data_IF_648933748677
#
_entry.id   IF_648933748677
#
_cell.length_a   1.000
_cell.length_b   1.000
_cell.length_c   1.000
_cell.angle_alpha   90.00
_cell.angle_beta   90.00
_cell.angle_gamma   90.00
#
_symmetry.space_group_name_H-M   'P 1'
#
loop_
_entity.id
_entity.type
_entity.pdbx_description
1 polymer ?
#
# COMPACT_ATOMS: atom_id res chain seq x y z
N UNK A 1 15.30 0.76 -1.32
CA UNK A 1 14.63 1.70 -2.09
C UNK A 1 14.68 3.10 -0.73
N UNK A 2 14.52 3.82 -1.08
CA UNK A 2 14.20 5.33 -0.60
C UNK A 2 12.54 5.87 -0.42
N UNK A 3 12.45 6.61 0.37
CA UNK A 3 11.07 7.21 0.65
C UNK A 3 10.07 7.60 -0.56
N UNK A 4 10.63 7.93 -1.77
CA UNK A 4 10.11 8.39 -2.99
C UNK A 4 9.94 6.91 -3.88
N UNK A 5 10.71 6.47 -4.21
CA UNK A 5 11.12 5.34 -4.92
C UNK A 5 9.66 4.27 -4.29
N UNK A 6 9.57 4.44 -3.37
CA UNK A 6 8.58 3.58 -1.65
C UNK A 6 7.26 3.88 -2.24
N UNK A 7 6.92 5.01 -1.81
CA UNK A 7 6.07 6.18 -2.59
C UNK A 7 5.51 6.06 -4.04
N UNK A 8 6.01 5.84 -5.02
CA UNK A 8 5.97 5.70 -6.23
C UNK A 8 5.50 3.92 -6.70
N UNK A 9 6.19 3.39 -6.12
CA UNK A 9 5.70 2.10 -5.56
C UNK A 9 4.04 1.64 -5.28
N UNK A 10 4.45 1.82 -4.33
CA UNK A 10 2.94 1.62 -3.27
C UNK A 10 1.73 2.46 -4.40
N UNK A 11 1.85 3.49 -4.89
CA UNK A 11 0.84 4.36 -5.73
C UNK A 11 0.66 3.40 -7.01
N UNK A 12 1.64 2.82 -7.94
CA UNK A 12 1.61 1.98 -8.80
C UNK A 12 0.77 0.48 -8.55
N UNK A 13 1.04 0.13 -7.06
CA UNK A 13 0.40 -1.12 -6.89
C UNK A 13 -0.58 -1.53 -5.87
N UNK A 14 -1.84 -0.20 -5.99
CA UNK A 14 -2.82 -0.31 -5.50
C UNK A 14 -3.21 0.68 -4.50
N UNK A 15 -2.00 0.75 -4.04
CA UNK A 15 -1.74 1.77 -2.90
C UNK A 15 -2.43 3.05 -2.75
N UNK A 16 -3.06 3.78 -2.09
CA UNK A 16 -3.74 5.65 -2.44
C UNK A 16 -3.57 6.42 -1.15
N UNK A 17 -3.08 7.33 -1.27
CA UNK A 17 -2.90 8.39 -0.16
C UNK A 17 -4.34 8.87 0.65
N UNK A 18 -4.69 8.25 2.13
CA UNK A 18 -5.60 8.42 3.14
C UNK A 18 -5.13 8.86 4.38
N UNK A 19 -5.69 10.49 4.85
CA UNK A 19 -5.09 11.02 5.62
C UNK A 19 -3.57 10.91 6.04
N UNK A 20 -2.77 11.40 4.59
CA UNK A 20 -1.65 11.50 4.79
C UNK A 20 -0.76 10.39 4.91
N UNK A 21 -1.43 9.05 4.50
CA UNK A 21 -0.23 7.56 4.54
C UNK A 21 -1.40 6.96 3.56
N UNK A 22 -0.21 6.46 3.19
CA UNK A 22 -0.47 5.44 1.79
C UNK A 22 -0.57 4.47 2.20
N UNK A 23 -2.13 4.00 1.72
CA UNK A 23 -2.79 2.68 2.11
C UNK A 23 -3.73 1.66 1.41
N UNK A 24 -3.43 0.56 1.65
CA UNK A 24 -4.81 -0.29 0.95
C UNK A 24 -6.09 -0.30 2.05
N UNK A 25 -7.07 0.02 1.21
CA UNK A 25 -8.28 0.01 1.52
C UNK A 25 -9.02 -1.17 1.32
N UNK A 26 -10.10 -1.12 2.41
CA UNK A 26 -11.23 -2.53 2.08
C UNK A 26 -11.34 -3.44 1.31
N UNK A 27 -12.01 -4.10 0.29
CA UNK A 27 -12.56 -4.13 -1.02
C UNK A 27 -13.93 -3.59 -1.06
N UNK A 28 -14.49 -4.48 0.30
CA UNK A 28 -15.81 -3.82 0.23
C UNK A 28 -16.41 -2.43 0.70
N UNK A 29 -14.92 -1.44 0.88
CA UNK A 29 -15.22 -0.11 1.22
C UNK A 29 -14.36 0.63 0.93
N UNK A 30 -14.15 1.44 -0.39
CA UNK A 30 -12.96 2.01 -1.09
C UNK A 30 -12.55 2.84 0.06
N UNK A 31 -13.02 3.53 0.94
CA UNK A 31 -12.86 5.12 1.93
C UNK A 31 -12.06 4.29 3.15
N UNK A 32 -12.30 2.94 3.61
CA UNK A 32 -11.73 2.47 4.64
C UNK A 32 -10.73 1.62 4.30
N UNK A 33 -9.09 2.71 4.94
CA UNK A 33 -7.88 1.99 5.20
C UNK A 33 -7.92 0.89 6.55
N UNK A 34 -7.41 -0.39 5.82
CA UNK A 34 -7.46 -1.23 6.46
C UNK A 34 -5.36 -1.59 6.82
N UNK A 35 -5.06 -1.15 5.98
CA UNK A 35 -3.38 -1.64 5.79
C UNK A 35 -2.86 0.06 5.81
N UNK A 36 -1.93 0.34 6.13
CA UNK A 36 -1.11 1.63 5.64
C UNK A 36 -0.33 1.50 6.20
N UNK A 37 1.05 2.05 5.53
CA UNK A 37 2.47 2.78 5.71
C UNK A 37 2.70 4.12 6.20
N UNK A 38 3.27 4.14 7.67
CA UNK A 38 3.65 5.22 7.69
C UNK A 38 5.02 6.01 7.16
N UNK A 39 5.72 6.87 6.66
CA UNK A 39 6.57 6.96 6.14
C UNK A 39 6.94 7.88 6.43
N UNK A 40 8.41 7.63 7.65
CA UNK A 40 8.51 8.97 8.51
C UNK A 40 10.16 9.18 7.93
N UNK A 41 11.14 9.83 8.32
CA UNK A 41 12.06 10.63 8.39
C UNK A 41 13.32 9.59 7.71
N UNK A 42 13.63 8.56 8.25
CA UNK A 42 14.73 7.43 8.22
C UNK A 42 14.17 5.59 7.99
N UNK A 43 12.56 5.87 8.34
CA UNK A 43 11.80 4.82 8.57
C UNK A 43 10.70 4.85 7.75
N UNK A 44 10.51 3.40 7.52
CA UNK A 44 8.96 3.22 7.09
C UNK A 44 8.09 2.24 8.11
N UNK A 45 7.03 2.35 8.86
CA UNK A 45 6.23 0.93 9.15
C UNK A 45 4.47 1.00 8.43
N UNK A 46 4.82 -0.56 8.41
CA UNK A 46 3.80 -1.17 8.11
C UNK A 46 2.75 -1.13 9.28
N UNK A 47 1.52 -0.66 9.07
CA UNK A 47 0.24 -1.05 10.17
C UNK A 47 -0.84 -1.66 9.22
N UNK A 48 -1.50 -2.68 10.38
CA UNK A 48 -2.61 -3.09 9.80
C UNK A 48 -4.06 -2.44 11.18
N UNK A 49 -4.93 -2.26 10.82
CA UNK A 49 -6.22 -2.16 11.81
C UNK A 49 -6.93 -3.22 11.58
N UNK A 50 -6.95 -3.84 13.30
CA UNK A 50 -7.70 -4.55 13.54
C UNK A 50 -9.26 -4.44 13.56
N UNK A 51 -9.85 -5.46 13.55
CA UNK A 51 -11.28 -5.10 13.77
C UNK A 51 -12.00 -4.07 14.61
N UNK A 52 -11.77 -4.29 15.94
CA UNK A 52 -11.95 -3.11 16.67
C UNK A 52 -11.53 -2.05 16.43
N UNK A 53 -11.17 -1.29 14.84
CA UNK A 53 -10.34 -0.51 14.96
C UNK A 53 -9.26 0.18 14.87
N UNK A 54 -8.19 -0.68 16.37
CA UNK A 54 -6.34 0.17 16.61
C UNK A 54 -5.83 -0.37 15.73
N UNK A 55 -5.44 0.40 15.27
CA UNK A 55 -3.81 0.04 14.44
C UNK A 55 -2.48 -0.60 14.94
N UNK A 56 -2.14 -2.05 14.27
CA UNK A 56 -0.90 -2.58 14.94
C UNK A 56 0.14 -2.56 14.20
N UNK A 57 0.95 -2.32 14.20
CA UNK A 57 2.75 -2.32 13.78
C UNK A 57 3.01 -3.53 13.95
N UNK A 58 3.19 -4.08 12.40
CA UNK A 58 3.17 -5.38 12.01
C UNK A 58 4.80 -5.40 11.55
N UNK A 59 5.38 -4.23 10.86
CA UNK A 59 6.86 -4.31 10.46
C UNK A 59 7.45 -2.45 10.42
N UNK A 60 8.76 -2.60 10.76
CA UNK A 60 9.17 -1.44 11.07
C UNK A 60 10.55 -1.59 10.16
N UNK A 61 11.19 -0.64 8.99
CA UNK A 61 12.52 -0.87 8.09
C UNK A 61 13.08 0.28 8.04
N UNK A 62 14.20 0.68 8.07
CA UNK A 62 14.85 1.75 7.36
C UNK A 62 14.91 1.76 6.22
N UNK A 63 14.48 2.69 5.55
CA UNK A 63 14.61 2.51 4.14
C UNK A 63 16.39 2.19 3.54
N UNK A 64 16.76 2.49 3.97
CA UNK A 64 18.25 1.61 3.64
C UNK A 64 18.14 0.16 3.75
N UNK A 65 17.58 -0.25 4.82
CA UNK A 65 17.55 -2.00 4.25
C UNK A 65 15.88 -2.42 3.61
N UNK A 66 15.84 -1.39 2.81
CA UNK A 66 14.35 -1.91 1.98
C UNK A 66 15.08 -2.42 0.64
N UNK A 67 15.02 -3.51 0.33
CA UNK A 67 15.43 -4.37 -1.12
C UNK A 67 14.29 -4.03 -1.81
N UNK A 68 14.10 -4.33 -3.21
CA UNK A 68 12.90 -4.30 -4.03
C UNK A 68 13.46 -5.80 -4.55
N UNK A 69 12.32 -6.36 -4.48
CA UNK A 69 12.79 -7.93 -5.57
C UNK A 69 13.00 -7.26 -7.25
N UNK A 70 13.86 -8.24 -7.99
CA UNK A 70 14.14 -7.70 -9.33
C UNK A 70 13.35 -7.69 -10.21
N UNK A 71 12.68 -9.08 -10.04
CA UNK A 71 11.54 -9.43 -10.43
C UNK A 71 10.07 -8.47 -11.03
N UNK A 72 9.71 -8.31 -9.58
CA UNK A 72 8.24 -7.57 -8.85
C UNK A 72 8.62 -6.15 -8.55
N UNK A 73 9.40 -5.52 -7.95
CA UNK A 73 10.04 -4.52 -7.81
C UNK A 73 9.33 -4.31 -6.25
N UNK A 74 8.94 -5.73 -5.78
CA UNK A 74 8.42 -5.43 -4.63
C UNK A 74 9.30 -5.17 -3.06
N UNK A 75 8.87 -4.29 -2.02
CA UNK A 75 9.93 -3.94 -1.43
C UNK A 75 9.54 -5.04 -0.08
N UNK A 76 10.82 -6.03 0.21
CA UNK A 76 11.32 -6.85 0.97
C UNK A 76 11.53 -6.47 2.20
N UNK A 77 11.73 -7.72 3.04
CA UNK A 77 11.30 -7.17 4.91
C UNK A 77 10.50 -6.77 5.37
N UNK A 78 9.34 -5.97 4.61
CA UNK A 78 8.27 -5.19 5.36
C UNK A 78 7.07 -6.24 5.75
N UNK A 79 7.09 -7.51 5.26
CA UNK A 79 6.16 -8.78 5.84
C UNK A 79 4.53 -8.65 4.22
N UNK A 80 5.33 -7.71 3.63
CA UNK A 80 4.08 -7.87 2.29
C UNK A 80 4.27 -9.37 0.99
N UNK A 81 5.35 -9.96 1.45
CA UNK A 81 5.58 -11.42 0.45
C UNK A 81 5.41 -12.08 2.03
N UNK A 82 5.17 -12.38 3.14
CA UNK A 82 5.56 -13.05 3.99
C UNK A 82 3.94 -13.36 4.46
N UNK A 83 2.99 -11.98 4.70
CA UNK A 83 2.01 -11.88 5.44
C UNK A 83 0.54 -12.67 4.69
N UNK A 84 0.27 -13.50 4.72
CA UNK A 84 -1.03 -13.80 3.76
C UNK A 84 -2.43 -12.88 3.17
N UNK A 85 -2.70 -13.19 2.45
CA UNK A 85 -3.77 -12.44 1.91
C UNK A 85 -3.32 -10.72 1.77
N UNK A 86 -1.86 -10.07 1.63
CA UNK A 86 -1.64 -8.64 1.03
C UNK A 86 -1.42 -8.90 -0.23
N UNK A 87 -1.08 -9.82 -1.35
CA UNK A 87 -0.56 -9.32 -2.42
C UNK A 87 -2.22 -9.90 -3.19
N UNK A 88 -2.75 -10.62 -2.49
CA UNK A 88 -4.31 -10.37 -3.04
C UNK A 88 -5.12 -8.93 -2.68
N UNK A 89 -5.02 -8.15 -1.71
CA UNK A 89 -5.44 -7.11 -1.49
C UNK A 89 -4.70 -5.78 -1.69
N UNK A 90 -3.55 -5.97 -2.24
CA UNK A 90 -2.64 -4.83 -3.37
C UNK A 90 -3.58 -4.93 -4.74
N UNK A 91 -3.47 -6.43 -5.16
CA UNK A 91 -4.15 -6.88 -6.65
C UNK A 91 -5.87 -6.52 -6.62
N UNK A 92 -6.33 -6.22 -5.69
CA UNK A 92 -8.10 -5.85 -5.90
C UNK A 92 -8.01 -4.61 -5.66
N UNK A 93 -7.32 -3.55 -4.83
CA UNK A 93 -7.04 -1.87 -4.76
C UNK A 93 -6.39 -2.13 -6.40
N UNK A 94 -5.18 -2.40 -7.15
CA UNK A 94 -4.95 -2.26 -7.84
C UNK A 94 -6.01 -2.21 -9.19
N UNK A 95 -6.95 -3.33 -9.38
CA UNK A 95 -7.69 -3.75 -10.55
C UNK A 95 -9.04 -2.53 -10.19
N UNK A 96 -9.19 -2.14 -9.02
CA UNK A 96 -10.04 -0.95 -8.49
C UNK A 96 -9.75 -0.12 -9.28
N UNK A 97 -8.69 0.79 -8.80
CA UNK A 97 -7.90 1.97 -9.45
C UNK A 97 -8.01 1.92 -10.86
N UNK A 98 -7.61 0.58 -11.77
CA UNK A 98 -7.06 0.96 -13.36
C UNK A 98 -9.22 0.98 -13.93
N UNK A 99 -10.11 0.11 -13.50
CA UNK A 99 -11.23 0.11 -13.85
C UNK A 99 -11.62 1.69 -13.45
N UNK A 100 -11.75 2.26 -12.38
CA UNK A 100 -12.01 3.60 -12.21
C UNK A 100 -11.28 4.45 -12.95
N UNK A 101 -10.06 4.86 -13.03
CA UNK A 101 -9.48 5.03 -14.60
C UNK A 101 -10.33 5.16 -15.75
N UNK A 102 -10.16 4.09 -16.55
CA UNK A 102 -11.43 3.98 -17.48
C UNK A 102 -13.09 4.27 -17.30
N UNK A 103 -13.42 4.15 -16.56
CA UNK A 103 -14.56 4.78 -16.36
C UNK A 103 -14.76 6.37 -16.41
N UNK A 104 -13.91 6.74 -15.86
CA UNK A 104 -13.76 8.19 -15.72
C UNK A 104 -13.34 8.88 -16.72
N UNK A 105 -12.98 8.22 -17.79
CA UNK A 105 -12.64 8.83 -19.03
C UNK A 105 -13.58 9.17 -20.03
N UNK A 106 -14.75 8.61 -19.50
CA UNK A 106 -16.20 8.61 -20.23
C UNK A 106 -17.15 10.24 -20.15
N UNK A 107 -16.81 10.64 -18.60
CA UNK A 107 -17.93 11.84 -18.70
C UNK A 107 -16.71 13.09 -18.84
N UNK A 108 -16.44 12.96 -19.48
CA UNK A 108 -15.59 14.74 -20.06
C UNK A 108 -15.37 14.55 -21.78
N UNK A 109 -16.48 14.44 -22.47
CA UNK A 109 -16.17 14.81 -23.88
C UNK A 109 -17.37 15.75 -24.50
#
# INVERSE_FOLDING_TARGET
MDKDELTRWALGNGWQEIAGTLSLTKPSSPKEAIVRLLLKATVVTLEVKKPAGKWEKVASLAYTKIQSDPETGMPLGLGLDTIPGFTMLMRENKDRMVFARMTGRREGQ
#
